data_IF_507357417611
#
_entry.id   IF_507357417611
#
_cell.length_a   1.000
_cell.length_b   1.000
_cell.length_c   1.000
_cell.angle_alpha   90.00
_cell.angle_beta   90.00
_cell.angle_gamma   90.00
#
_symmetry.space_group_name_H-M   'P 1'
#
loop_
_entity.id
_entity.type
_entity.pdbx_description
1 polymer ?
#
# COMPACT_ATOMS: atom_id res chain seq x y z
N UNK A 1 -22.30 -18.13 30.90
CA UNK A 1 -22.02 -17.02 30.01
C UNK A 1 -20.98 -17.64 28.95
N UNK A 2 -21.03 -18.74 28.40
CA UNK A 2 -19.86 -19.16 27.71
C UNK A 2 -19.84 -20.21 26.57
N UNK A 3 -20.23 -19.06 25.44
CA UNK A 3 -20.40 -19.92 23.84
C UNK A 3 -20.26 -19.12 23.06
N UNK A 4 -19.52 -17.91 22.79
CA UNK A 4 -18.76 -17.31 21.97
C UNK A 4 -17.73 -17.55 21.51
N UNK A 5 -16.86 -18.40 21.84
CA UNK A 5 -15.08 -18.95 21.17
C UNK A 5 -15.32 -20.05 20.14
N UNK A 6 -15.30 -20.18 18.97
CA UNK A 6 -14.64 -21.08 18.36
C UNK A 6 -15.07 -20.92 16.94
N UNK A 7 -14.76 -19.80 15.69
CA UNK A 7 -15.02 -19.74 14.84
C UNK A 7 -13.83 -20.88 14.28
N UNK A 8 -14.20 -22.28 13.76
CA UNK A 8 -12.78 -22.83 13.45
C UNK A 8 -11.80 -22.01 12.06
N UNK A 9 -10.81 -22.45 12.51
CA UNK A 9 -9.32 -21.94 11.89
C UNK A 9 -9.83 -22.10 9.99
N UNK A 10 -10.76 -23.28 9.82
CA UNK A 10 -11.33 -24.03 8.76
C UNK A 10 -12.21 -22.52 7.65
N UNK A 11 -13.05 -21.69 8.30
CA UNK A 11 -13.64 -21.40 7.69
C UNK A 11 -12.84 -19.92 7.34
N UNK A 12 -12.04 -19.31 7.88
CA UNK A 12 -11.32 -18.20 8.11
C UNK A 12 -10.25 -18.84 6.49
N UNK A 13 -9.62 -20.22 6.45
CA UNK A 13 -8.85 -20.81 5.32
C UNK A 13 -10.01 -21.33 3.87
N UNK A 14 -11.17 -21.34 4.09
CA UNK A 14 -12.24 -21.53 2.90
C UNK A 14 -12.32 -19.93 2.32
N UNK A 15 -13.04 -18.34 3.26
CA UNK A 15 -12.88 -17.44 2.40
C UNK A 15 -12.14 -17.23 1.70
N UNK A 16 -10.08 -17.36 2.21
CA UNK A 16 -9.69 -17.04 2.11
C UNK A 16 -9.13 -17.68 0.48
N UNK A 17 -9.46 -18.96 0.30
CA UNK A 17 -9.53 -19.76 -0.86
C UNK A 17 -10.34 -19.08 -1.67
N UNK A 18 -11.31 -18.78 -1.72
CA UNK A 18 -12.27 -17.95 -2.03
C UNK A 18 -12.15 -16.64 -2.84
N UNK A 19 -11.31 -15.84 -2.34
CA UNK A 19 -11.11 -14.74 -2.43
C UNK A 19 -9.60 -14.50 -3.41
N UNK A 20 -8.77 -16.05 -3.22
CA UNK A 20 -7.75 -15.63 -4.13
C UNK A 20 -8.54 -16.25 -5.79
N UNK A 21 -9.67 -17.59 -5.47
CA UNK A 21 -10.26 -17.84 -6.74
C UNK A 21 -10.85 -16.55 -7.72
N UNK A 22 -11.19 -15.30 -7.00
CA UNK A 22 -12.05 -14.41 -6.91
C UNK A 22 -10.81 -13.17 -7.54
N UNK A 23 -9.39 -13.28 -7.26
CA UNK A 23 -8.80 -12.34 -7.91
C UNK A 23 -8.33 -13.26 -9.59
N UNK A 24 -7.99 -14.13 -9.65
CA UNK A 24 -7.81 -15.06 -10.88
C UNK A 24 -8.94 -14.42 -11.75
N UNK A 25 -10.06 -14.71 -10.92
CA UNK A 25 -11.29 -14.26 -12.18
C UNK A 25 -11.20 -12.93 -12.79
N UNK A 26 -11.09 -12.02 -11.31
CA UNK A 26 -11.12 -10.42 -11.81
C UNK A 26 -9.88 -9.86 -13.14
N UNK A 27 -8.80 -11.05 -13.33
CA UNK A 27 -8.33 -10.74 -13.92
C UNK A 27 -8.83 -11.00 -15.43
N UNK A 28 -9.60 -11.65 -15.77
CA UNK A 28 -10.06 -12.38 -16.80
C UNK A 28 -11.44 -11.47 -17.70
N UNK A 29 -10.98 -11.40 -19.00
CA UNK A 29 -12.31 -10.88 -19.92
C UNK A 29 -13.16 -9.48 -19.00
N UNK A 30 -14.29 -9.05 -19.56
CA UNK A 30 -15.07 -7.92 -18.98
C UNK A 30 -15.71 -8.34 -18.06
N UNK A 31 -16.54 -8.92 -18.56
CA UNK A 31 -18.04 -9.34 -17.31
C UNK A 31 -17.43 -10.28 -16.19
N UNK A 32 -16.34 -11.53 -16.20
CA UNK A 32 -15.58 -11.82 -15.32
C UNK A 32 -14.79 -11.17 -14.45
N UNK A 33 -14.61 -10.16 -14.96
CA UNK A 33 -13.56 -9.09 -13.78
C UNK A 33 -14.62 -8.57 -13.16
N UNK A 34 -15.76 -7.82 -13.57
CA UNK A 34 -16.87 -7.28 -12.78
C UNK A 34 -17.38 -7.92 -11.93
N UNK A 35 -17.59 -9.37 -12.05
CA UNK A 35 -17.95 -10.27 -11.02
C UNK A 35 -17.16 -10.95 -10.14
N UNK A 36 -15.86 -10.96 -10.72
CA UNK A 36 -14.72 -11.43 -9.70
C UNK A 36 -13.97 -10.43 -8.89
N UNK A 37 -14.58 -8.73 -8.96
CA UNK A 37 -14.54 -8.07 -8.20
C UNK A 37 -15.24 -7.99 -6.82
N UNK A 38 -16.73 -8.52 -7.40
CA UNK A 38 -18.07 -8.36 -6.76
C UNK A 38 -17.55 -9.28 -5.90
N UNK A 39 -17.09 -10.75 -5.91
CA UNK A 39 -16.97 -11.83 -5.73
C UNK A 39 -15.73 -11.65 -4.31
N UNK A 40 -14.83 -10.54 -4.42
CA UNK A 40 -13.59 -10.54 -3.74
C UNK A 40 -14.34 -9.64 -2.78
N UNK A 41 -14.98 -8.81 -2.99
CA UNK A 41 -15.43 -7.97 -1.99
C UNK A 41 -16.23 -8.93 -0.87
N UNK A 42 -17.14 -9.42 -1.60
CA UNK A 42 -17.75 -10.47 -0.90
C UNK A 42 -17.49 -11.34 -0.01
N UNK A 43 -16.11 -11.71 -0.08
CA UNK A 43 -15.29 -12.88 0.19
C UNK A 43 -14.22 -11.49 1.51
N UNK A 44 -13.60 -10.38 1.32
CA UNK A 44 -13.66 -9.19 2.00
C UNK A 44 -14.33 -9.28 3.60
N UNK A 45 -16.00 -9.24 2.86
CA UNK A 45 -16.87 -8.90 4.17
C UNK A 45 -16.91 -10.16 5.19
N UNK A 46 -16.80 -11.27 4.52
CA UNK A 46 -17.12 -12.63 5.16
C UNK A 46 -15.81 -13.07 6.07
N UNK A 47 -14.71 -12.61 5.29
CA UNK A 47 -13.19 -12.37 6.12
C UNK A 47 -13.29 -11.48 7.49
N UNK A 48 -13.85 -10.54 7.40
CA UNK A 48 -14.04 -9.06 8.33
C UNK A 48 -14.71 -9.51 9.56
N UNK A 49 -16.31 -10.45 8.94
CA UNK A 49 -16.74 -10.73 9.76
C UNK A 49 -16.18 -12.20 10.79
N UNK A 50 -16.01 -13.25 10.31
CA UNK A 50 -14.95 -13.53 10.24
C UNK A 50 -14.02 -13.81 11.45
N UNK A 51 -13.10 -12.75 11.22
CA UNK A 51 -11.80 -12.26 12.15
C UNK A 51 -12.42 -11.38 13.11
N UNK A 52 -13.53 -10.67 13.40
CA UNK A 52 -14.36 -10.33 14.15
C UNK A 52 -14.79 -11.23 15.33
N UNK A 53 -15.25 -12.36 14.90
CA UNK A 53 -15.78 -13.56 16.26
C UNK A 53 -14.09 -14.14 16.18
N UNK A 54 -13.16 -14.69 15.57
CA UNK A 54 -12.16 -15.55 16.18
C UNK A 54 -10.59 -14.61 16.87
N UNK A 55 -10.27 -13.60 16.42
CA UNK A 55 -8.97 -12.92 16.69
C UNK A 55 -8.95 -12.42 17.85
N UNK A 56 -8.78 -13.38 19.32
CA UNK A 56 -8.38 -12.93 20.47
C UNK A 56 -7.24 -13.02 20.59
N UNK A 57 -6.32 -12.11 19.98
CA UNK A 57 -4.97 -11.64 19.39
C UNK A 57 -4.30 -10.83 18.89
N UNK A 58 -5.36 -9.96 18.22
CA UNK A 58 -4.89 -8.60 17.57
C UNK A 58 -4.52 -8.39 16.11
N UNK A 59 -4.66 -9.57 15.36
CA UNK A 59 -4.68 -9.16 14.21
C UNK A 59 -5.71 -8.52 13.47
N UNK A 60 -5.43 -7.70 12.90
CA UNK A 60 -6.61 -6.91 12.08
C UNK A 60 -7.31 -7.20 10.86
N UNK A 61 -8.39 -7.23 10.44
CA UNK A 61 -9.01 -7.17 9.15
C UNK A 61 -7.92 -7.12 7.95
N UNK A 62 -7.24 -5.70 8.06
CA UNK A 62 -6.00 -5.38 6.79
C UNK A 62 -4.95 -5.99 7.06
N UNK A 63 -4.57 -6.80 8.36
CA UNK A 63 -3.29 -7.59 8.07
C UNK A 63 -3.70 -9.04 7.52
N UNK A 64 -4.87 -9.21 7.87
CA UNK A 64 -5.36 -10.84 7.55
C UNK A 64 -5.63 -10.72 5.65
N UNK A 65 -6.09 -9.37 5.16
CA UNK A 65 -6.28 -8.96 3.93
C UNK A 65 -4.71 -8.94 3.40
N UNK A 66 -3.57 -8.32 3.96
CA UNK A 66 -2.39 -7.95 3.44
C UNK A 66 -1.46 -9.44 3.28
N UNK A 67 -1.39 -10.16 3.99
CA UNK A 67 -0.57 -11.31 4.33
C UNK A 67 -1.44 -12.22 3.10
N UNK A 68 -2.58 -12.55 3.40
CA UNK A 68 -3.46 -13.43 2.56
C UNK A 68 -3.50 -13.26 0.55
N UNK A 69 -3.76 -12.41 0.43
CA UNK A 69 -4.17 -11.79 -0.81
C UNK A 69 -2.75 -10.81 -1.06
N UNK A 70 -1.95 -10.15 -0.23
CA UNK A 70 -1.07 -9.24 -0.93
C UNK A 70 -1.79 -7.46 -1.04
N UNK A 71 -2.82 -7.26 -0.08
CA UNK A 71 -3.71 -6.19 -1.13
C UNK A 71 -3.51 -5.07 0.38
N UNK A 72 -3.23 -3.72 -0.08
CA UNK A 72 -2.93 -2.98 0.77
C UNK A 72 -4.03 -2.16 1.53
N UNK A 73 -4.21 -1.87 2.95
CA UNK A 73 -5.18 -1.66 3.66
C UNK A 73 -6.65 -0.69 3.48
N UNK A 74 -6.16 0.45 1.80
CA UNK A 74 -7.06 1.27 1.55
C UNK A 74 -7.48 -0.08 0.37
N UNK A 75 -7.06 -0.95 -0.69
CA UNK A 75 -7.43 -1.50 -1.49
C UNK A 75 -8.62 -2.25 -0.56
N UNK A 76 -8.30 -3.03 0.71
CA UNK A 76 -9.26 -3.53 1.42
C UNK A 76 -9.84 -3.06 2.14
N UNK A 77 -10.31 -2.01 2.00
CA UNK A 77 -11.73 -0.97 2.65
C UNK A 77 -12.23 -0.86 1.25
N UNK A 78 -11.86 -0.37 0.34
CA UNK A 78 -12.56 -0.39 -0.78
C UNK A 78 -13.57 -1.30 -0.94
N UNK A 79 -13.04 -2.74 -1.00
CA UNK A 79 -13.60 -4.25 -1.55
C UNK A 79 -14.59 -3.68 -0.10
N UNK A 80 -14.36 -3.65 1.25
CA UNK A 80 -15.18 -3.94 2.11
C UNK A 80 -16.55 -3.10 1.10
N UNK A 81 -16.67 -1.70 0.76
CA UNK A 81 -17.61 -0.81 0.56
C UNK A 81 -18.28 -1.77 -0.86
N UNK A 82 -17.68 -2.83 -1.58
CA UNK A 82 -18.07 -3.37 -2.69
C UNK A 82 -18.83 -4.39 -2.50
N UNK A 83 -18.38 -5.21 -1.39
CA UNK A 83 -19.22 -6.33 -0.91
C UNK A 83 -20.48 -6.04 -0.19
N UNK A 84 -20.58 -4.86 0.59
CA UNK A 84 -21.70 -4.60 1.40
C UNK A 84 -22.46 -3.89 0.34
N UNK A 85 -22.33 -3.74 -0.35
CA UNK A 85 -23.04 -2.91 -1.70
C UNK A 85 -23.70 -3.50 -2.33
N UNK A 86 -25.39 -3.61 -2.12
CA UNK A 86 -26.92 -4.66 -2.82
C UNK A 86 -26.79 -4.23 -3.93
N UNK A 87 -27.12 -2.37 -4.29
CA UNK A 87 -26.95 -2.00 -5.82
C UNK A 87 -25.97 -2.57 -6.76
N UNK A 88 -24.97 -2.13 -6.59
CA UNK A 88 -24.01 -3.53 -6.88
C UNK A 88 -24.17 -4.25 -7.39
N UNK A 89 -24.27 -5.30 -6.62
CA UNK A 89 -24.73 -7.07 -6.88
C UNK A 89 -25.97 -6.93 -7.46
N UNK A 90 -27.14 -6.30 -7.36
CA UNK A 90 -28.31 -6.62 -8.52
C UNK A 90 -28.13 -6.20 -9.50
N UNK A 91 -26.82 -4.93 -10.01
CA UNK A 91 -26.80 -4.76 -11.31
C UNK A 91 -25.63 -4.75 -11.97
N UNK A 92 -25.06 -5.70 -12.29
CA UNK A 92 -23.50 -6.64 -12.25
C UNK A 92 -23.31 -6.31 -13.69
N UNK A 93 -24.54 -6.27 -14.86
CA UNK A 93 -24.24 -6.05 -16.16
C UNK A 93 -23.98 -4.63 -16.20
N UNK A 94 -24.50 -3.33 -15.39
CA UNK A 94 -24.31 -2.40 -16.40
C UNK A 94 -23.05 -1.35 -15.69
N UNK A 95 -22.34 -2.55 -14.84
CA UNK A 95 -21.07 -2.24 -14.00
C UNK A 95 -19.66 -1.81 -15.00
N UNK A 96 -18.83 -0.97 -15.06
CA UNK A 96 -17.63 -0.69 -15.28
C UNK A 96 -16.68 -1.57 -14.62
N UNK A 97 -15.23 -2.67 -15.47
CA UNK A 97 -14.90 -3.51 -15.05
C UNK A 97 -13.34 -2.80 -14.13
N UNK A 98 -13.86 -1.85 -13.32
CA UNK A 98 -12.60 -0.79 -12.18
C UNK A 98 -13.36 -1.28 -11.20
N UNK A 99 -12.49 -2.09 -10.60
CA UNK A 99 -12.76 -1.67 -8.60
C UNK A 99 -12.51 0.05 -8.37
N UNK A 100 -11.91 0.77 -8.60
CA UNK A 100 -12.19 2.10 -8.12
C UNK A 100 -13.34 2.69 -8.59
N UNK A 101 -13.45 2.42 -9.70
CA UNK A 101 -14.97 2.89 -10.87
C UNK A 101 -16.11 2.50 -9.62
N UNK A 102 -16.09 0.95 -9.10
CA UNK A 102 -17.56 0.17 -8.49
C UNK A 102 -17.25 0.90 -7.07
N UNK A 103 -15.81 1.19 -6.39
CA UNK A 103 -16.13 1.75 -5.09
C UNK A 103 -16.86 3.24 -5.02
N UNK A 104 -16.30 4.25 -6.03
CA UNK A 104 -17.32 5.19 -6.52
C UNK A 104 -18.85 4.82 -6.21
N UNK A 105 -19.22 4.26 -6.97
CA UNK A 105 -20.29 4.02 -7.15
C UNK A 105 -21.16 3.26 -6.09
N UNK A 106 -20.34 2.59 -5.27
CA UNK A 106 -21.19 2.16 -3.93
C UNK A 106 -20.88 3.37 -3.32
N UNK A 107 -19.98 4.10 -3.11
CA UNK A 107 -20.64 5.41 -2.44
C UNK A 107 -21.72 6.52 -2.88
N UNK A 108 -22.53 6.04 -3.87
CA UNK A 108 -23.82 6.69 -4.12
C UNK A 108 -24.74 6.40 -3.43
N UNK A 109 -26.09 7.02 -3.09
CA UNK A 109 -27.17 6.64 -2.63
C UNK A 109 -27.66 5.87 -3.61
N UNK A 110 -29.02 5.11 -3.39
CA UNK A 110 -29.86 4.22 -4.04
C UNK A 110 -30.44 5.10 -5.60
N UNK A 111 -30.99 6.73 -4.62
CA UNK A 111 -31.48 6.96 -5.93
C UNK A 111 -30.56 7.81 -6.76
N UNK A 112 -29.21 7.86 -6.90
CA UNK A 112 -28.06 8.69 -7.42
C UNK A 112 -27.87 7.49 -8.22
N UNK A 113 -27.72 6.41 -8.11
CA UNK A 113 -26.83 5.51 -8.81
C UNK A 113 -28.30 4.92 -9.87
N UNK A 114 -29.55 5.04 -9.31
CA UNK A 114 -30.58 5.06 -10.61
C UNK A 114 -30.38 5.99 -11.45
N UNK A 115 -30.38 7.24 -11.07
CA UNK A 115 -30.38 8.24 -11.95
C UNK A 115 -28.84 8.07 -12.28
N UNK A 116 -27.92 7.81 -12.33
CA UNK A 116 -26.61 7.62 -12.90
C UNK A 116 -26.66 6.49 -14.05
N UNK A 117 -27.60 5.79 -13.86
CA UNK A 117 -28.05 4.55 -14.83
C UNK A 117 -29.07 5.48 -16.18
N UNK A 118 -29.84 5.85 -15.43
CA UNK A 118 -30.50 6.57 -16.63
C UNK A 118 -29.92 8.26 -17.33
N UNK A 119 -29.20 8.74 -16.54
CA UNK A 119 -27.83 9.56 -17.56
C UNK A 119 -27.07 8.91 -18.53
N UNK A 120 -26.99 7.33 -18.40
CA UNK A 120 -26.08 6.86 -18.88
C UNK A 120 -24.39 6.82 -18.25
N UNK A 121 -24.49 7.46 -17.13
CA UNK A 121 -23.46 7.36 -16.59
C UNK A 121 -22.65 6.31 -15.46
N UNK A 122 -23.53 5.33 -15.18
CA UNK A 122 -23.46 3.91 -14.59
C UNK A 122 -23.37 2.93 -16.01
N UNK A 123 -22.63 2.59 -16.78
CA UNK A 123 -22.60 1.43 -17.38
C UNK A 123 -21.42 0.69 -17.77
N UNK A 124 -20.88 -0.24 -18.76
CA UNK A 124 -19.88 -0.98 -18.69
C UNK A 124 -18.79 -0.10 -19.12
N UNK A 125 -18.67 0.99 -19.67
CA UNK A 125 -17.66 2.07 -20.09
C UNK A 125 -17.32 3.01 -19.20
N UNK A 126 -17.77 3.32 -18.15
CA UNK A 126 -17.91 4.38 -17.43
C UNK A 126 -16.76 4.09 -16.99
N UNK A 127 -15.84 5.56 -16.96
CA UNK A 127 -14.82 5.91 -16.88
C UNK A 127 -14.81 6.42 -15.32
N UNK A 128 -13.74 6.89 -14.34
CA UNK A 128 -13.55 7.53 -13.28
C UNK A 128 -14.26 8.91 -13.46
N UNK A 129 -13.68 9.62 -14.54
CA UNK A 129 -13.56 11.15 -14.68
C UNK A 129 -15.56 11.16 -14.68
N UNK A 130 -15.56 10.33 -15.36
CA UNK A 130 -17.23 10.78 -15.07
C UNK A 130 -18.03 10.71 -14.21
N UNK A 131 -17.64 9.08 -13.35
CA UNK A 131 -18.49 8.69 -12.01
C UNK A 131 -18.37 9.83 -11.46
N UNK A 132 -16.90 10.13 -11.18
CA UNK A 132 -16.60 11.45 -10.10
C UNK A 132 -17.20 12.90 -10.57
N UNK A 133 -17.56 13.17 -12.18
CA UNK A 133 -18.32 14.47 -12.50
C UNK A 133 -19.38 14.34 -12.25
N UNK A 134 -20.04 13.41 -12.64
CA UNK A 134 -21.28 13.28 -12.13
C UNK A 134 -21.59 13.49 -10.43
N UNK A 135 -20.96 12.57 -9.34
CA UNK A 135 -21.30 12.70 -8.08
C UNK A 135 -20.73 14.23 -7.47
N UNK A 136 -19.68 14.65 -8.41
CA UNK A 136 -19.76 16.67 -8.38
C UNK A 136 -21.35 17.13 -8.74
N UNK A 137 -21.74 16.92 -9.72
CA UNK A 137 -23.22 17.79 -9.94
C UNK A 137 -24.25 17.35 -9.04
N UNK A 138 -24.23 15.82 -8.81
CA UNK A 138 -25.54 15.70 -7.76
C UNK A 138 -25.07 16.64 -6.54
N UNK A 139 -23.71 16.87 -5.84
CA UNK A 139 -23.17 17.54 -4.86
C UNK A 139 -23.47 18.92 -4.60
N UNK A 140 -23.81 19.50 -5.97
CA UNK A 140 -24.26 20.74 -6.26
C UNK A 140 -23.19 21.81 -6.30
N UNK A 141 -23.04 23.44 -6.84
CA UNK A 141 -22.21 23.77 -6.34
C UNK A 141 -21.85 23.65 -4.74
N UNK A 142 -20.49 23.68 -4.64
CA UNK A 142 -19.78 23.28 -2.99
C UNK A 142 -19.60 25.03 -3.22
N UNK A 143 -20.64 25.50 -2.38
CA UNK A 143 -20.20 27.19 -1.64
C UNK A 143 -18.26 27.45 -1.42
N UNK A 144 -17.64 27.60 -2.25
CA UNK A 144 -16.53 27.47 -1.14
C UNK A 144 -16.71 28.43 0.04
N UNK A 145 -16.06 27.59 0.72
CA UNK A 145 -15.95 28.33 2.21
C UNK A 145 -15.56 29.68 2.05
N UNK A 146 -16.12 31.01 2.64
CA UNK A 146 -16.21 32.45 2.52
C UNK A 146 -14.91 32.11 3.12
N UNK A 147 -13.98 32.74 2.24
CA UNK A 147 -12.06 32.92 3.27
C UNK A 147 -12.76 33.74 4.40
N UNK A 148 -12.65 32.49 4.96
CA UNK A 148 -12.00 33.40 7.05
C UNK A 148 -11.30 35.00 6.93
N UNK A 149 -11.53 36.10 7.41
CA UNK A 149 -11.22 37.25 7.10
C UNK A 149 -9.74 36.41 7.72
N UNK A 150 -8.64 36.99 7.05
CA UNK A 150 -6.96 36.78 6.95
C UNK A 150 -6.72 37.38 8.38
N UNK A 151 -6.14 36.72 9.64
CA UNK A 151 -6.01 37.29 10.53
C UNK A 151 -5.05 38.67 9.69
N UNK A 152 -5.41 39.49 10.99
CA UNK A 152 -4.61 40.71 10.36
C UNK A 152 -3.16 40.96 10.58
N UNK A 153 -2.26 40.97 9.84
CA UNK A 153 -0.40 40.36 9.98
C UNK A 153 -0.29 41.30 11.20
N UNK A 154 0.41 40.43 12.11
CA UNK A 154 0.66 40.88 13.23
C UNK A 154 2.10 41.70 13.09
N UNK A 155 1.42 43.08 13.50
CA UNK A 155 2.94 44.15 13.53
C UNK A 155 4.38 44.68 14.47
N UNK A 156 3.56 43.85 15.43
CA UNK A 156 4.19 43.74 16.85
C UNK A 156 5.51 42.97 17.51
N UNK A 157 6.35 42.70 17.29
CA UNK A 157 7.53 41.73 17.69
C UNK A 157 7.24 41.08 18.77
N UNK A 158 6.42 42.05 20.13
CA UNK A 158 5.89 41.23 21.50
C UNK A 158 5.22 40.39 21.04
N UNK A 159 3.98 40.55 19.67
CA UNK A 159 3.01 39.65 19.58
C UNK A 159 3.56 38.69 18.99
N UNK A 160 5.11 38.25 18.54
CA UNK A 160 5.28 37.09 18.13
C UNK A 160 4.71 36.23 18.82
N UNK A 161 5.21 35.92 20.09
CA UNK A 161 4.91 34.92 20.94
C UNK A 161 3.24 34.43 21.29
N UNK A 162 2.40 35.28 21.24
CA UNK A 162 1.09 35.60 21.26
C UNK A 162 0.08 34.90 19.65
N UNK A 163 1.07 35.11 18.61
CA UNK A 163 0.52 34.38 17.51
C UNK A 163 1.53 33.17 17.16
N UNK A 164 2.13 33.00 17.53
CA UNK A 164 3.20 31.53 18.27
C UNK A 164 1.45 30.91 18.83
N UNK A 165 1.78 31.06 19.69
CA UNK A 165 0.35 30.72 20.65
C UNK A 165 -0.93 30.03 20.04
N UNK A 166 -1.52 31.28 19.44
CA UNK A 166 -2.52 31.44 18.91
C UNK A 166 -2.75 29.95 17.44
N UNK A 167 -1.17 30.09 16.90
CA UNK A 167 -1.09 28.84 15.80
C UNK A 167 -1.27 28.07 16.40
N UNK A 168 0.14 27.97 17.73
CA UNK A 168 0.04 26.18 18.70
C UNK A 168 -1.44 25.99 18.81
N UNK A 169 -2.22 26.82 19.23
CA UNK A 169 -3.63 26.38 19.73
C UNK A 169 -4.56 25.57 18.94
N UNK A 170 -4.41 25.87 17.64
CA UNK A 170 -5.45 25.35 15.96
C UNK A 170 -4.55 24.32 16.10
N UNK A 171 -3.22 24.10 16.00
CA UNK A 171 -2.59 22.55 15.79
C UNK A 171 -3.59 21.20 16.23
N UNK A 172 -3.66 20.19 16.19
CA UNK A 172 -4.38 19.20 16.10
C UNK A 172 -3.15 18.50 17.29
N UNK A 173 -3.99 18.16 18.27
CA UNK A 173 -3.36 17.26 19.72
C UNK A 173 -1.74 16.28 19.13
N UNK A 174 -2.00 15.30 18.28
CA UNK A 174 -1.37 14.38 18.13
C UNK A 174 -0.18 15.69 17.25
N UNK A 175 -0.07 16.70 17.00
CA UNK A 175 1.50 17.48 16.58
C UNK A 175 1.68 18.60 17.97
N UNK A 176 1.14 18.51 18.45
CA UNK A 176 1.54 19.52 20.03
C UNK A 176 2.21 18.21 20.58
N UNK A 177 1.84 16.93 20.81
CA UNK A 177 2.45 16.01 21.66
C UNK A 177 3.77 15.52 20.56
N UNK A 178 4.03 15.70 19.30
CA UNK A 178 5.47 15.69 18.93
C UNK A 178 6.41 17.12 19.04
N UNK A 179 5.75 17.64 19.40
CA UNK A 179 6.47 19.13 19.34
C UNK A 179 6.85 19.04 20.76
N UNK A 180 6.22 18.48 21.63
CA UNK A 180 6.50 18.74 23.37
C UNK A 180 7.54 17.62 24.01
N UNK A 181 7.64 16.24 22.62
CA UNK A 181 8.00 15.10 23.41
C UNK A 181 9.35 15.16 22.99
N UNK A 182 10.21 15.90 23.17
CA UNK A 182 11.74 15.93 23.00
C UNK A 182 12.29 15.90 24.64
N UNK A 183 12.48 14.77 24.99
CA UNK A 183 13.00 14.52 26.62
C UNK A 183 14.18 14.05 26.46
N UNK A 184 15.40 14.35 26.80
CA UNK A 184 16.67 14.03 27.31
C UNK A 184 17.44 12.77 26.42
N UNK A 185 17.46 13.13 25.98
CA UNK A 185 18.36 12.29 24.73
C UNK A 185 18.93 13.59 23.62
N UNK A 186 20.13 14.32 23.90
CA UNK A 186 20.48 14.95 22.79
C UNK A 186 20.28 14.78 21.21
N UNK A 187 19.77 14.81 20.64
CA UNK A 187 19.37 15.53 18.87
C UNK A 187 20.61 14.83 18.36
N UNK A 188 20.94 13.60 17.41
CA UNK A 188 21.53 13.75 16.44
C UNK A 188 21.16 14.81 15.54
N UNK A 189 22.80 15.36 15.41
CA UNK A 189 22.39 16.77 14.43
C UNK A 189 21.47 16.68 13.33
N UNK A 190 21.06 15.62 12.90
CA UNK A 190 20.11 15.82 11.53
C UNK A 190 18.70 15.71 11.86
N UNK A 191 18.38 15.82 12.75
CA UNK A 191 16.75 15.94 13.44
C UNK A 191 16.44 17.14 13.74
N UNK A 192 17.09 17.75 14.52
CA UNK A 192 16.95 19.52 14.67
C UNK A 192 17.13 20.23 13.77
N UNK A 193 17.97 19.91 12.58
CA UNK A 193 18.39 20.20 11.38
C UNK A 193 17.17 20.30 10.57
N UNK A 194 17.02 19.00 10.44
CA UNK A 194 15.36 18.87 9.55
C UNK A 194 13.88 19.46 9.83
N UNK A 195 14.06 19.51 11.42
CA UNK A 195 13.10 20.54 12.17
C UNK A 195 13.10 21.81 11.88
N UNK A 196 14.20 22.56 11.86
CA UNK A 196 15.09 23.85 11.92
C UNK A 196 14.19 24.20 10.01
N UNK A 197 14.51 23.26 9.02
CA UNK A 197 14.78 23.29 7.62
C UNK A 197 12.90 23.65 7.36
N UNK A 198 12.57 22.30 8.00
CA UNK A 198 11.24 22.86 8.04
C UNK A 198 10.34 23.76 8.70
N UNK A 199 10.55 24.37 9.65
CA UNK A 199 10.09 25.43 10.09
C UNK A 199 10.17 26.43 9.38
N UNK A 200 11.26 26.89 8.75
CA UNK A 200 11.70 27.78 7.36
C UNK A 200 11.12 27.96 5.99
N UNK A 201 10.89 26.25 5.71
CA UNK A 201 9.50 25.77 4.54
C UNK A 201 8.28 26.64 4.94
N UNK A 202 8.06 25.86 6.36
CA UNK A 202 6.51 26.50 6.46
C UNK A 202 6.63 28.08 6.34
N UNK A 203 7.72 28.76 7.15
CA UNK A 203 7.46 30.42 7.33
C UNK A 203 7.98 30.79 5.73
N UNK A 204 8.58 30.45 5.14
CA UNK A 204 8.66 30.32 3.20
C UNK A 204 7.53 30.18 2.14
N UNK A 205 6.41 29.48 2.93
CA UNK A 205 5.15 29.09 2.14
C UNK A 205 4.27 30.01 2.71
N UNK A 206 4.80 30.39 3.85
CA UNK A 206 3.48 31.66 4.51
C UNK A 206 3.80 33.00 3.76
N UNK A 207 5.16 33.46 3.94
CA UNK A 207 5.77 34.63 3.32
C UNK A 207 5.32 34.69 1.49
N UNK A 208 5.49 33.28 1.05
CA UNK A 208 5.12 33.49 -0.79
C UNK A 208 3.61 33.30 -0.88
N UNK A 209 2.55 33.44 -0.12
CA UNK A 209 1.47 33.56 0.07
C UNK A 209 0.89 34.99 -0.35
N UNK A 210 2.46 35.98 0.38
CA UNK A 210 2.04 37.28 0.59
C UNK A 210 2.77 38.15 -0.57
N UNK A 211 3.71 37.77 -1.45
CA UNK A 211 4.72 38.74 -2.11
C UNK A 211 4.85 38.07 -3.89
N UNK A 212 5.06 39.59 -4.65
CA UNK A 212 5.43 38.58 -6.33
C UNK A 212 7.16 38.66 -6.30
N UNK A 213 7.54 37.45 -5.77
CA UNK A 213 8.23 36.78 -6.46
C UNK A 213 9.35 37.45 -7.71
N UNK A 214 10.80 37.85 -7.32
CA UNK A 214 12.13 37.40 -7.90
C UNK A 214 13.13 37.20 -7.27
N UNK A 215 13.10 37.69 -6.10
CA UNK A 215 13.97 37.53 -5.09
C UNK A 215 14.32 36.10 -4.17
N UNK A 216 12.66 35.75 -4.28
CA UNK A 216 12.78 34.51 -3.65
C UNK A 216 12.81 33.12 -4.56
N UNK A 217 12.75 33.69 -5.87
CA UNK A 217 13.11 32.42 -6.34
C UNK A 217 14.53 31.96 -6.61
N UNK A 218 15.36 32.97 -6.32
CA UNK A 218 16.70 32.92 -5.86
C UNK A 218 17.01 31.99 -4.45
N UNK A 219 16.83 32.55 -3.34
CA UNK A 219 16.18 31.95 -2.29
C UNK A 219 16.05 30.37 -2.37
N UNK A 220 14.73 30.26 -2.84
CA UNK A 220 14.48 28.91 -3.12
C UNK A 220 15.14 27.91 -3.99
N UNK A 221 16.16 28.16 -4.60
CA UNK A 221 17.02 27.55 -5.53
C UNK A 221 18.24 27.88 -5.02
N UNK A 222 18.64 28.28 -3.77
CA UNK A 222 19.70 28.08 -3.06
C UNK A 222 19.58 26.75 -2.10
N UNK A 223 18.22 27.02 -1.72
CA UNK A 223 17.58 26.23 -0.29
C UNK A 223 17.15 24.72 -1.04
N UNK A 224 17.23 24.38 -2.25
CA UNK A 224 16.86 23.34 -2.98
C UNK A 224 18.50 22.50 -3.42
N UNK A 225 19.11 23.39 -3.48
CA UNK A 225 20.71 22.98 -3.83
C UNK A 225 21.26 22.48 -2.52
N UNK A 226 21.18 23.21 -1.76
CA UNK A 226 21.34 22.43 -0.28
C UNK A 226 20.54 21.39 0.04
N UNK A 227 19.71 21.38 -0.01
CA UNK A 227 19.13 20.13 0.02
C UNK A 227 19.41 19.03 -0.85
N UNK A 228 19.62 19.02 -2.14
CA UNK A 228 20.28 18.14 -3.10
C UNK A 228 21.88 17.62 -2.35
N UNK A 229 22.61 18.67 -2.64
CA UNK A 229 23.81 18.25 -1.36
C UNK A 229 23.81 17.49 -0.59
N UNK A 230 22.74 17.81 0.95
CA UNK A 230 22.72 16.88 1.61
C UNK A 230 22.64 15.36 1.27
N UNK A 231 21.30 15.13 0.29
CA UNK A 231 20.83 14.10 -0.16
C UNK A 231 21.63 13.21 -0.73
N UNK A 232 22.92 13.74 -1.44
CA UNK A 232 24.26 13.71 -2.57
C UNK A 232 24.90 12.87 -1.68
N UNK A 233 25.49 13.32 -0.57
CA UNK A 233 26.07 13.07 0.51
C UNK A 233 25.61 11.71 1.29
N UNK A 234 24.42 11.79 1.54
CA UNK A 234 23.60 10.80 2.44
C UNK A 234 23.62 9.86 1.26
N UNK A 235 23.32 9.83 0.15
CA UNK A 235 22.86 8.75 -0.63
C UNK A 235 24.25 8.31 -0.99
N UNK A 236 25.66 8.73 -1.37
CA UNK A 236 26.79 8.89 -1.55
C UNK A 236 27.52 7.89 -0.25
N UNK A 237 26.97 7.90 1.01
CA UNK A 237 27.92 7.21 2.40
C UNK A 237 27.06 6.22 2.50
N UNK A 238 25.77 5.94 2.69
CA UNK A 238 24.80 4.97 3.12
C UNK A 238 24.70 4.05 2.14
N UNK A 239 24.60 3.97 0.78
CA UNK A 239 24.01 3.53 -0.60
C UNK A 239 25.04 2.30 -0.67
N UNK A 240 26.20 2.31 -0.47
CA UNK A 240 27.84 1.74 -1.19
C UNK A 240 27.72 0.68 -0.34
N UNK A 241 27.27 1.62 1.65
CA UNK A 241 27.58 0.89 2.31
C UNK A 241 26.83 -0.42 2.65
N UNK A 242 25.28 -0.28 2.35
CA UNK A 242 24.23 -1.31 2.19
C UNK A 242 24.80 -2.11 1.29
N UNK A 243 25.16 -1.64 0.13
CA UNK A 243 25.01 -2.97 -1.27
C UNK A 243 26.63 -3.64 -1.11
N UNK A 244 27.33 -2.84 0.25
CA UNK A 244 28.35 -3.77 0.38
C UNK A 244 28.12 -4.97 0.77
N UNK A 245 27.31 -4.73 1.89
CA UNK A 245 26.69 -5.68 3.40
C UNK A 245 26.26 -6.26 2.92
N UNK A 246 24.97 -6.08 1.75
CA UNK A 246 24.19 -6.66 0.44
C UNK A 246 24.85 -7.96 -0.35
N UNK A 247 26.07 -7.16 -0.55
CA UNK A 247 26.94 -8.58 -1.56
C UNK A 247 27.54 -9.12 -0.80
N UNK A 248 27.96 -8.97 0.35
CA UNK A 248 28.62 -10.25 0.97
C UNK A 248 27.98 -11.10 2.07
N UNK A 249 26.39 -10.83 2.41
CA UNK A 249 25.51 -11.32 2.33
C UNK A 249 25.42 -12.72 1.23
N UNK A 250 25.06 -11.77 -0.03
CA UNK A 250 24.64 -12.80 -1.08
C UNK A 250 26.01 -13.71 -1.54
N UNK A 251 26.86 -13.26 -1.53
CA UNK A 251 28.25 -14.13 -1.43
C UNK A 251 28.75 -15.43 -0.54
N UNK A 252 28.29 -15.16 0.45
CA UNK A 252 28.00 -15.64 1.81
C UNK A 252 27.15 -17.47 1.50
N UNK A 253 26.09 -16.26 0.69
CA UNK A 253 24.75 -17.12 0.81
C UNK A 253 25.33 -18.65 -0.91
N UNK A 254 26.38 -17.69 -1.79
CA UNK A 254 26.50 -18.56 -2.65
C UNK A 254 27.06 -19.35 -2.58
N UNK A 255 28.64 -19.35 -1.27
CA UNK A 255 29.09 -20.43 -1.14
C UNK A 255 28.69 -21.61 -0.15
N UNK A 256 28.08 -20.86 0.85
CA UNK A 256 27.10 -22.15 1.10
C UNK A 256 26.07 -22.52 0.61
N UNK A 257 25.44 -22.43 -0.56
CA UNK A 257 24.31 -23.10 -1.71
C UNK A 257 25.90 -24.08 -2.28
N UNK A 258 26.81 -23.74 -2.77
CA UNK A 258 28.00 -24.26 -3.31
C UNK A 258 28.82 -25.61 -2.28
N UNK A 259 29.02 -25.33 -1.31
CA UNK A 259 28.90 -26.26 -0.34
C UNK A 259 28.24 -27.63 -0.03
N UNK A 260 26.82 -27.34 0.12
CA UNK A 260 25.75 -27.97 -0.38
C UNK A 260 25.49 -28.77 -1.40
N UNK A 261 25.84 -28.01 -2.42
CA UNK A 261 26.00 -28.56 -3.67
C UNK A 261 27.35 -29.89 -3.80
N UNK A 262 28.06 -29.52 -2.94
CA UNK A 262 29.32 -30.60 -3.23
C UNK A 262 29.27 -31.61 -2.63
N UNK A 263 28.66 -31.05 -1.24
CA UNK A 263 28.22 -32.26 -0.23
C UNK A 263 27.20 -33.44 -1.17
N UNK A 264 25.95 -33.16 -1.90
CA UNK A 264 25.73 -33.33 -2.80
C UNK A 264 25.83 -34.14 -3.85
N UNK A 265 27.01 -34.00 -4.37
CA UNK A 265 27.62 -34.59 -5.53
C UNK A 265 28.91 -35.64 -5.00
N UNK A 266 28.65 -35.62 -3.50
CA UNK A 266 29.84 -36.29 -3.08
C UNK A 266 28.98 -37.64 -2.43
N UNK A 267 27.99 -37.57 -2.29
CA UNK A 267 27.18 -38.72 -2.29
C UNK A 267 26.95 -39.23 -1.24
N UNK A 268 25.65 -39.41 -0.78
CA UNK A 268 23.93 -40.07 -0.01
C UNK A 268 23.22 -39.24 0.27
N UNK A 269 22.76 -38.73 -0.61
CA UNK A 269 20.57 -38.03 -0.04
C UNK A 269 19.99 -39.61 0.31
N UNK A 270 19.46 -39.45 1.25
CA UNK A 270 18.62 -40.90 1.44
C UNK A 270 17.36 -39.58 1.00
N UNK A 271 16.30 -40.83 0.25
CA UNK A 271 14.78 -40.41 -0.19
C UNK A 271 14.40 -39.14 0.59
N UNK A 272 14.46 -39.21 1.82
CA UNK A 272 13.34 -38.29 2.37
C UNK A 272 14.21 -36.82 2.58
N UNK A 273 15.55 -36.77 2.01
CA UNK A 273 15.92 -35.29 2.08
C UNK A 273 16.01 -34.40 0.70
N UNK A 274 15.68 -35.27 -0.69
CA UNK A 274 15.51 -35.41 -1.90
C UNK A 274 14.05 -34.49 -1.79
N UNK A 275 13.62 -35.07 -1.15
CA UNK A 275 11.71 -34.84 -1.08
C UNK A 275 11.57 -33.43 -0.39
N UNK A 276 12.68 -33.02 0.49
CA UNK A 276 12.57 -32.14 1.32
C UNK A 276 13.05 -30.62 0.61
N UNK A 277 13.66 -31.14 -0.86
CA UNK A 277 14.48 -29.98 -1.57
C UNK A 277 13.31 -29.85 -2.53
N UNK A 278 13.40 -31.03 -3.17
CA UNK A 278 11.99 -30.56 -4.06
C UNK A 278 10.68 -29.51 -3.10
N UNK A 279 10.40 -30.08 -2.46
CA UNK A 279 9.19 -29.06 -1.73
C UNK A 279 9.50 -27.95 -2.01
N UNK A 280 11.03 -27.34 -1.49
CA UNK A 280 11.93 -26.02 -1.46
C UNK A 280 11.89 -25.24 -2.73
N UNK A 281 12.17 -26.28 -3.87
CA UNK A 281 11.84 -25.86 -5.27
C UNK A 281 10.99 -25.66 -5.62
N UNK A 282 9.84 -26.46 -5.70
CA UNK A 282 8.30 -26.31 -5.96
C UNK A 282 7.88 -24.47 -5.98
N UNK A 283 8.19 -24.33 -4.89
CA UNK A 283 7.50 -22.75 -4.44
C UNK A 283 7.86 -21.81 -5.58
N UNK A 284 8.43 -22.02 -6.73
CA UNK A 284 8.70 -20.75 -7.77
C UNK A 284 8.40 -20.74 -9.02
N UNK A 285 7.20 -19.83 -9.55
CA UNK A 285 6.38 -19.23 -10.59
C UNK A 285 7.62 -17.97 -10.93
N UNK A 286 8.61 -17.39 -9.59
CA UNK A 286 9.09 -16.16 -9.37
C UNK A 286 10.58 -16.02 -9.80
N UNK A 287 11.18 -17.78 -10.07
CA UNK A 287 13.29 -17.82 -10.39
C UNK A 287 12.60 -18.21 -11.69
N UNK A 288 12.09 -18.56 -12.30
CA UNK A 288 11.30 -18.91 -14.20
C UNK A 288 11.58 -17.54 -14.57
N UNK A 289 11.09 -16.85 -13.85
CA UNK A 289 10.58 -14.91 -14.82
C UNK A 289 12.53 -14.17 -14.47
N UNK A 290 13.37 -15.06 -13.30
CA UNK A 290 14.36 -14.26 -13.38
C UNK A 290 15.80 -14.33 -13.68
N UNK A 291 15.66 -15.84 -14.21
CA UNK A 291 16.78 -17.06 -14.67
C UNK A 291 17.15 -16.69 -16.05
N UNK A 292 18.33 -15.99 -16.21
CA UNK A 292 18.93 -15.94 -17.56
C UNK A 292 18.65 -17.36 -18.32
N UNK A 293 18.52 -17.38 -19.49
CA UNK A 293 18.14 -18.46 -20.49
C UNK A 293 19.22 -19.89 -20.33
N UNK A 294 20.52 -19.42 -20.07
CA UNK A 294 21.27 -20.51 -19.59
C UNK A 294 21.46 -20.87 -18.19
N UNK A 295 20.72 -20.49 -17.33
CA UNK A 295 20.76 -20.98 -16.22
C UNK A 295 19.39 -21.84 -16.05
N UNK A 296 18.48 -21.09 -16.57
CA UNK A 296 17.16 -22.02 -16.71
C UNK A 296 17.23 -23.51 -17.46
N UNK A 297 17.96 -23.65 -18.69
CA UNK A 297 18.75 -24.52 -19.44
C UNK A 297 19.37 -25.72 -18.54
N UNK A 298 20.14 -25.25 -17.72
CA UNK A 298 20.92 -26.10 -16.50
C UNK A 298 19.76 -26.84 -15.49
N UNK A 299 18.99 -26.14 -14.95
CA UNK A 299 17.90 -26.33 -14.38
C UNK A 299 17.59 -27.77 -14.70
N UNK A 300 16.60 -27.03 -16.01
CA UNK A 300 16.16 -28.69 -17.07
C UNK A 300 16.98 -29.69 -17.16
N UNK A 301 18.05 -29.66 -17.52
CA UNK A 301 18.75 -30.63 -17.68
C UNK A 301 19.02 -31.34 -16.09
N UNK A 302 19.73 -30.76 -15.27
CA UNK A 302 19.63 -31.00 -13.68
C UNK A 302 18.18 -32.03 -13.41
N UNK A 303 16.82 -31.46 -13.57
CA UNK A 303 15.57 -32.04 -13.56
C UNK A 303 15.73 -33.57 -14.42
N UNK A 304 15.92 -33.10 -15.46
CA UNK A 304 15.88 -34.65 -16.54
C UNK A 304 16.52 -35.61 -16.01
N UNK A 305 17.98 -35.34 -15.41
CA UNK A 305 18.93 -36.40 -14.76
C UNK A 305 17.99 -37.15 -13.63
N UNK A 306 17.56 -36.43 -12.75
CA UNK A 306 17.12 -36.20 -11.66
C UNK A 306 16.25 -37.06 -12.08
N UNK A 307 15.02 -37.56 -12.95
CA UNK A 307 14.26 -37.86 -13.27
C UNK A 307 14.19 -39.45 -13.99
N UNK A 308 15.23 -39.37 -14.50
CA UNK A 308 16.04 -40.58 -14.61
C UNK A 308 17.19 -41.73 -13.91
N UNK A 309 17.32 -41.44 -12.91
CA UNK A 309 17.39 -41.61 -11.53
C UNK A 309 17.03 -42.14 -10.71
N UNK A 310 15.56 -41.43 -11.00
CA UNK A 310 14.51 -41.97 -9.72
C UNK A 310 13.56 -43.47 -10.23
N UNK A 311 13.82 -43.21 -12.28
CA UNK A 311 13.01 -44.20 -12.31
C UNK A 311 13.64 -45.51 -12.65
N UNK A 312 15.10 -45.38 -12.37
CA UNK A 312 16.23 -46.55 -12.25
C UNK A 312 15.77 -47.35 -10.55
#
# INVERSE_FOLDING_TARGET
>A
MSAVLNAPDSEIHEILERGKSAIDKAYKGRQAQVEGLLDLGRAAVELKAAAAETVQGGTTYAELVSQHWGLGAATASQLLSIGEDQKLLSNTKELPASQYSLYLLSTLTDDEFDEGIKEGVVNPEATQGKIKAFKRKLAGPVEKPKPEPNPEPVTDPEDASAYLDRVMSVLPQKVKDRLKGGTDETPTFSEATLLKSRAVVEAAVETLNKTESKKLLTVFAELVAYQNEILEVLVREEVPAAIAEKKRELQEREEAITEREKVAAEGAWTIPEAKKIRSALHTDKYISEKLSPARLKKLNEASALFNRVMKS
#
